data_IF_380293709398
#
_entry.id   IF_380293709398
#
_cell.length_a   1.000
_cell.length_b   1.000
_cell.length_c   1.000
_cell.angle_alpha   90.00
_cell.angle_beta   90.00
_cell.angle_gamma   90.00
#
_symmetry.space_group_name_H-M   'P 1'
#
loop_
_entity.id
_entity.type
_entity.pdbx_description
1 polymer ?
#
# COMPACT_ATOMS: atom_id res chain seq x y z
N UNK A 1 15.42 -10.33 5.74
CA UNK A 1 14.84 -9.01 5.51
C UNK A 1 15.79 -8.52 3.97
N UNK A 2 17.22 -8.62 3.60
CA UNK A 2 17.56 -8.55 2.61
C UNK A 2 16.77 -8.93 1.21
N UNK A 3 16.11 -9.79 0.73
CA UNK A 3 14.90 -9.54 -0.24
C UNK A 3 14.21 -8.54 -0.63
N UNK A 4 13.69 -7.36 0.36
CA UNK A 4 12.85 -6.04 0.32
C UNK A 4 13.81 -5.39 -0.02
N UNK A 5 14.94 -4.92 0.49
CA UNK A 5 15.73 -3.75 0.53
C UNK A 5 15.96 -3.65 -0.99
N UNK A 6 16.46 -4.35 -1.65
CA UNK A 6 16.54 -4.45 -3.27
C UNK A 6 15.51 -4.32 -4.16
N UNK A 7 15.50 -3.03 -5.00
CA UNK A 7 14.38 -3.77 -5.97
C UNK A 7 14.97 -3.19 -7.25
N UNK A 8 14.12 -3.30 -8.51
CA UNK A 8 14.73 -2.90 -9.63
C UNK A 8 13.55 -1.80 -10.24
N UNK A 9 14.42 -0.74 -10.51
CA UNK A 9 13.35 0.52 -10.78
C UNK A 9 13.71 0.45 -13.20
N UNK A 10 12.14 0.65 -13.41
CA UNK A 10 12.41 0.59 -14.63
C UNK A 10 12.40 -0.67 -15.09
N UNK A 11 13.31 -0.47 -16.78
CA UNK A 11 13.51 -1.54 -16.87
C UNK A 11 14.63 -2.35 -16.75
N UNK A 12 14.26 -3.72 -16.31
CA UNK A 12 15.65 -3.84 -15.21
C UNK A 12 17.10 -4.42 -16.32
N UNK A 13 17.96 -3.88 -15.64
CA UNK A 13 19.24 -4.07 -16.63
C UNK A 13 19.83 -5.29 -15.61
N UNK A 14 20.39 -6.05 -16.15
CA UNK A 14 21.59 -7.00 -15.31
C UNK A 14 22.58 -6.40 -14.54
N UNK A 15 22.28 -6.57 -12.94
CA UNK A 15 23.02 -5.88 -12.05
C UNK A 15 23.02 -4.32 -11.40
N UNK A 16 21.48 -3.70 -11.92
CA UNK A 16 21.38 -3.06 -11.21
C UNK A 16 20.17 -3.03 -10.36
N UNK A 17 19.84 -3.03 -8.82
CA UNK A 17 19.32 -3.19 -7.84
C UNK A 17 19.35 -1.64 -7.28
N UNK A 18 18.66 -0.96 -6.86
CA UNK A 18 18.40 0.37 -6.28
C UNK A 18 17.96 -0.17 -4.72
N UNK A 19 18.76 0.40 -3.98
CA UNK A 19 17.82 0.17 -2.33
C UNK A 19 16.58 1.29 -2.63
N UNK A 20 15.62 0.46 -1.85
CA UNK A 20 14.15 0.79 -2.05
C UNK A 20 14.05 2.29 -1.05
N UNK A 21 14.46 2.13 -0.37
CA UNK A 21 14.73 3.67 0.25
C UNK A 21 14.89 5.07 -0.44
N UNK A 22 15.99 4.75 -1.54
CA UNK A 22 16.54 5.78 -2.33
C UNK A 22 15.53 6.39 -3.31
N UNK A 23 14.53 5.49 -3.78
CA UNK A 23 13.46 6.04 -4.72
C UNK A 23 12.09 5.70 -4.48
N UNK A 24 12.17 5.46 -2.85
CA UNK A 24 10.39 5.08 -2.57
C UNK A 24 9.59 6.53 -2.70
N UNK A 25 9.00 7.00 -3.36
CA UNK A 25 8.15 7.71 -3.16
C UNK A 25 6.45 7.54 -2.27
N UNK A 26 5.82 8.13 -1.22
CA UNK A 26 4.91 8.55 -0.69
C UNK A 26 3.89 8.07 -1.25
N UNK A 27 3.21 6.95 -1.68
CA UNK A 27 1.61 6.55 -2.00
C UNK A 27 0.65 7.41 -1.13
N UNK A 28 -0.04 7.92 -1.77
CA UNK A 28 -1.30 8.72 -1.15
C UNK A 28 -2.50 7.37 -1.42
N UNK A 29 -2.45 7.06 0.08
CA UNK A 29 -3.97 6.13 0.43
C UNK A 29 -4.94 6.59 0.77
N UNK A 30 -5.79 6.15 0.65
CA UNK A 30 -7.34 6.50 1.20
C UNK A 30 -8.09 5.44 1.85
N UNK A 31 -8.68 5.77 2.76
CA UNK A 31 -9.60 4.29 2.76
C UNK A 31 -11.49 4.26 2.09
N UNK A 32 -11.22 3.45 1.67
CA UNK A 32 -12.21 3.19 0.69
C UNK A 32 -13.36 2.27 1.23
N UNK A 33 -14.24 3.97 0.70
CA UNK A 33 -15.64 3.87 1.54
C UNK A 33 -16.61 2.81 0.79
N UNK A 34 -16.79 1.44 1.81
CA UNK A 34 -17.41 0.34 1.35
C UNK A 34 -18.99 0.70 0.86
N UNK A 35 -19.02 0.32 -0.43
CA UNK A 35 -20.34 0.44 -1.14
C UNK A 35 -20.40 0.13 -2.62
N UNK A 36 -19.84 0.87 -3.30
CA UNK A 36 -19.42 0.55 -4.84
C UNK A 36 -18.40 -0.82 -5.46
N UNK A 37 -18.81 -1.95 -5.47
CA UNK A 37 -18.15 -3.07 -6.57
C UNK A 37 -18.24 -2.51 -8.07
N UNK A 38 -17.46 -1.45 -8.24
CA UNK A 38 -17.83 -0.80 -9.81
C UNK A 38 -17.01 -2.04 -10.53
N UNK A 39 -18.01 -2.32 -11.33
CA UNK A 39 -17.55 -3.47 -12.14
C UNK A 39 -17.77 -2.99 -13.59
N UNK A 40 -16.91 -2.05 -13.75
CA UNK A 40 -16.63 -1.14 -15.37
C UNK A 40 -15.50 -0.26 -15.20
N UNK A 41 -15.50 -0.14 -16.52
CA UNK A 41 -14.04 0.50 -17.06
C UNK A 41 -13.36 2.03 -16.17
N UNK A 42 -12.45 2.27 -16.55
CA UNK A 42 -11.51 3.38 -16.03
C UNK A 42 -12.23 4.69 -16.32
N UNK A 43 -13.35 4.96 -17.53
CA UNK A 43 -13.93 5.57 -17.94
C UNK A 43 -14.96 6.09 -16.38
N UNK A 44 -15.89 5.54 -15.59
CA UNK A 44 -16.74 5.87 -15.00
C UNK A 44 -16.11 6.16 -13.36
N UNK A 45 -15.02 6.04 -13.04
CA UNK A 45 -13.85 6.40 -11.54
C UNK A 45 -13.87 7.80 -12.13
N UNK A 46 -13.76 9.02 -13.01
CA UNK A 46 -13.75 10.12 -12.99
C UNK A 46 -14.78 10.99 -12.85
N UNK A 47 -16.01 9.95 -13.68
CA UNK A 47 -16.89 10.69 -13.84
C UNK A 47 -17.79 10.54 -12.07
N UNK A 48 -17.53 9.62 -11.33
CA UNK A 48 -18.07 9.17 -9.93
C UNK A 48 -17.10 10.02 -8.74
N UNK A 49 -16.08 10.38 -9.44
CA UNK A 49 -15.49 10.96 -8.59
C UNK A 49 -15.69 12.58 -8.30
N UNK A 50 -15.78 13.40 -9.86
CA UNK A 50 -16.78 14.62 -10.37
C UNK A 50 -17.97 14.74 -9.61
N UNK A 51 -18.68 13.58 -9.20
CA UNK A 51 -20.01 14.00 -8.67
C UNK A 51 -20.37 13.67 -6.78
N UNK A 52 -19.52 13.43 -6.16
CA UNK A 52 -19.71 13.52 -4.86
C UNK A 52 -18.91 14.88 -4.49
N UNK A 53 -19.37 15.59 -3.95
CA UNK A 53 -19.53 16.77 -2.98
C UNK A 53 -17.66 16.10 -2.34
N UNK A 54 -16.78 17.14 -2.55
CA UNK A 54 -15.66 16.53 -2.10
C UNK A 54 -15.29 16.36 -0.32
N UNK A 55 -15.62 15.16 0.14
CA UNK A 55 -15.58 15.03 1.42
C UNK A 55 -13.71 14.58 1.30
N UNK A 56 -13.45 15.63 1.70
CA UNK A 56 -12.10 15.25 1.84
C UNK A 56 -11.25 13.90 2.21
N UNK A 57 -10.58 13.69 1.54
CA UNK A 57 -9.75 12.30 1.71
C UNK A 57 -9.14 12.15 2.43
N UNK A 58 -9.38 11.37 3.61
CA UNK A 58 -8.26 11.33 4.28
C UNK A 58 -7.01 10.56 4.31
N UNK A 59 -5.75 11.17 3.90
CA UNK A 59 -5.20 10.34 3.72
C UNK A 59 -4.57 9.53 4.71
N UNK A 60 -4.15 8.28 3.94
CA UNK A 60 -3.79 7.74 5.50
C UNK A 60 -2.21 7.21 5.17
N UNK A 61 -1.58 7.61 6.05
CA UNK A 61 0.30 6.73 6.29
C UNK A 61 0.33 5.48 6.49
N UNK A 62 1.41 5.14 6.04
CA UNK A 62 1.53 3.59 5.68
C UNK A 62 2.16 2.75 7.18
N UNK A 63 2.67 3.63 8.21
CA UNK A 63 2.39 3.53 9.65
C UNK A 63 1.48 3.39 10.51
N UNK A 64 0.33 4.59 9.89
CA UNK A 64 -1.30 4.08 10.31
C UNK A 64 -1.94 2.76 9.88
N UNK A 65 -1.79 2.35 8.98
CA UNK A 65 -2.48 1.39 8.18
C UNK A 65 -3.53 0.54 8.78
N UNK A 66 -2.72 -0.28 10.14
CA UNK A 66 -3.39 -0.73 11.32
C UNK A 66 -3.84 -0.06 12.41
N UNK A 67 -3.71 1.46 12.38
CA UNK A 67 -4.19 2.22 13.43
C UNK A 67 -5.99 1.93 13.24
N UNK A 68 -6.64 2.22 14.56
CA UNK A 68 -8.15 2.79 15.06
C UNK A 68 -8.17 4.32 13.55
N UNK A 69 -9.04 4.21 12.96
CA UNK A 69 -9.48 5.20 11.99
C UNK A 69 -10.39 5.80 12.49
N UNK A 70 -10.60 7.37 11.99
CA UNK A 70 -11.57 8.16 13.06
C UNK A 70 -12.92 7.39 12.64
N UNK A 71 -13.71 7.18 13.39
CA UNK A 71 -15.07 6.28 13.25
C UNK A 71 -15.08 5.06 13.46
N UNK A 72 -13.90 4.25 13.33
CA UNK A 72 -13.81 2.66 14.07
C UNK A 72 -13.72 2.79 14.97
N UNK A 73 -14.17 1.70 15.93
CA UNK A 73 -14.13 1.37 17.26
C UNK A 73 -13.30 -0.11 17.47
N UNK A 74 -13.10 -0.49 16.88
CA UNK A 74 -11.62 -1.25 16.84
C UNK A 74 -10.90 -1.04 15.87
N UNK A 75 -9.30 -1.50 15.94
CA UNK A 75 -8.21 -1.53 15.02
C UNK A 75 -8.27 -2.32 13.95
N UNK A 76 -8.32 -2.62 12.88
CA UNK A 76 -8.03 -2.88 11.78
C UNK A 76 -7.68 -4.21 11.47
N UNK A 77 -8.04 -5.95 11.30
CA UNK A 77 -7.42 -6.56 11.54
C UNK A 77 -6.87 -7.31 9.86
N UNK A 78 -7.29 -6.67 8.76
CA UNK A 78 -7.72 -7.31 7.52
C UNK A 78 -7.20 -6.15 6.69
N UNK A 79 -6.38 -5.56 5.68
CA UNK A 79 -6.38 -4.35 4.92
C UNK A 79 -6.45 -5.31 3.49
N UNK A 80 -6.83 -4.33 2.69
CA UNK A 80 -6.81 -4.88 1.14
C UNK A 80 -6.45 -3.50 0.59
N UNK A 81 -5.67 -3.38 0.35
CA UNK A 81 -4.89 -2.33 -1.01
C UNK A 81 -5.25 -3.00 -2.27
N UNK A 82 -6.11 -1.34 -2.69
CA UNK A 82 -6.76 -1.56 -4.42
C UNK A 82 -6.26 -0.32 -5.04
N UNK A 83 -5.89 -0.92 -6.14
CA UNK A 83 -5.25 0.41 -7.26
C UNK A 83 -5.42 -0.06 -8.29
N UNK A 84 -5.14 0.47 -9.47
CA UNK A 84 -4.46 -0.22 -10.78
C UNK A 84 -3.27 -0.52 -11.17
N UNK A 85 -2.62 -1.04 -12.08
CA UNK A 85 -1.94 -1.93 -12.14
C UNK A 85 -0.63 -1.02 -12.58
N UNK A 86 0.79 -1.08 -12.04
CA UNK A 86 1.74 -0.85 -11.88
C UNK A 86 1.59 0.54 -10.59
N UNK A 87 0.81 0.80 -10.03
CA UNK A 87 1.23 1.95 -8.86
C UNK A 87 1.10 2.05 -8.06
N UNK A 88 1.64 0.48 -8.00
CA UNK A 88 3.24 0.68 -6.55
C UNK A 88 3.03 -0.42 -5.27
N UNK A 89 1.30 -1.18 -5.32
CA UNK A 89 1.00 -1.62 -4.48
C UNK A 89 1.85 -2.83 -3.79
N UNK A 90 2.57 -3.93 -4.56
CA UNK A 90 3.99 -4.32 -4.22
C UNK A 90 4.78 -3.96 -3.37
N UNK A 91 5.69 -2.22 -4.34
CA UNK A 91 6.24 -1.85 -3.28
C UNK A 91 5.98 -1.03 -2.13
N UNK A 92 4.86 -0.61 -1.91
CA UNK A 92 3.86 -0.42 -0.48
C UNK A 92 4.11 -1.60 0.31
N UNK A 93 3.69 -2.90 0.03
CA UNK A 93 4.50 -3.92 1.40
C UNK A 93 5.94 -4.30 1.40
N UNK A 94 6.61 -4.14 0.19
CA UNK A 94 8.10 -4.20 0.20
C UNK A 94 8.57 -2.93 1.67
N UNK A 95 8.29 -1.86 1.41
CA UNK A 95 8.42 -0.33 2.25
C UNK A 95 7.86 -0.63 3.47
N UNK A 96 6.52 -1.49 4.15
CA UNK A 96 5.98 -1.59 5.38
C UNK A 96 7.11 -2.72 6.00
N UNK A 97 7.73 -3.44 5.23
CA UNK A 97 8.32 -5.22 5.66
C UNK A 97 9.36 -4.13 6.13
N UNK A 98 10.26 -3.90 5.11
CA UNK A 98 11.99 -3.24 5.52
C UNK A 98 11.68 -1.59 6.77
N UNK A 99 10.70 -1.01 6.69
CA UNK A 99 10.70 -0.21 8.24
C UNK A 99 10.56 -0.55 8.95
N UNK A 100 9.50 -1.51 9.21
CA UNK A 100 9.47 -2.76 10.56
C UNK A 100 10.89 -3.14 10.68
N UNK A 101 11.38 -3.99 9.74
CA UNK A 101 12.88 -4.79 9.63
C UNK A 101 13.75 -3.77 10.61
N UNK A 102 13.81 -2.38 10.08
CA UNK A 102 14.87 -1.70 10.42
C UNK A 102 14.50 -1.10 11.68
N UNK A 103 13.53 -1.41 12.19
CA UNK A 103 12.99 -0.71 13.67
C UNK A 103 12.11 0.75 13.15
N UNK A 104 11.63 1.20 11.96
CA UNK A 104 11.27 2.86 11.86
C UNK A 104 9.63 2.66 12.11
N UNK A 105 9.17 1.88 11.99
CA UNK A 105 7.48 1.91 12.18
C UNK A 105 7.07 0.43 12.62
N UNK A 106 5.80 0.55 12.67
CA UNK A 106 5.13 -0.65 13.53
C UNK A 106 5.83 -1.60 14.28
N UNK A 107 6.48 -1.73 15.00
CA UNK A 107 7.52 -2.03 16.08
C UNK A 107 6.68 -2.52 17.34
N UNK A 108 4.85 -2.23 16.95
CA UNK A 108 4.18 -3.08 17.63
C UNK A 108 3.89 -4.10 17.38
N UNK A 109 4.29 -4.82 16.48
CA UNK A 109 4.31 -6.22 15.46
C UNK A 109 5.57 -6.45 16.00
N UNK A 110 4.92 -7.49 16.96
CA UNK A 110 6.41 -8.51 16.84
C UNK A 110 6.73 -9.67 15.85
N UNK A 111 6.27 -9.95 15.27
CA UNK A 111 6.17 -10.50 13.62
C UNK A 111 5.65 -10.56 12.55
N UNK A 112 6.52 -10.46 11.01
CA UNK A 112 6.17 -9.93 9.88
C UNK A 112 6.02 -11.34 9.19
N UNK A 113 5.25 -12.14 8.54
CA UNK A 113 5.50 -12.84 7.32
C UNK A 113 5.04 -12.58 6.27
N UNK A 114 6.05 -11.95 5.44
CA UNK A 114 5.54 -11.50 3.86
C UNK A 114 5.92 -12.80 3.07
N UNK A 115 4.28 -12.87 1.70
CA UNK A 115 4.49 -14.29 1.25
C UNK A 115 3.81 -13.53 0.24
N UNK A 116 3.92 -14.48 -1.41
CA UNK A 116 3.59 -13.85 -2.48
C UNK A 116 2.51 -14.99 -2.89
N UNK A 117 0.86 -14.78 -3.53
CA UNK A 117 0.43 -15.59 -3.93
C UNK A 117 1.03 -16.60 -4.67
N UNK A 118 1.92 -16.45 -5.29
CA UNK A 118 2.90 -17.73 -6.08
C UNK A 118 3.32 -18.55 -5.06
N UNK A 119 3.90 -18.10 -4.26
CA UNK A 119 4.20 -19.03 -3.23
C UNK A 119 3.43 -20.15 -2.39
N UNK A 120 2.26 -19.57 -2.59
CA UNK A 120 1.38 -20.52 -1.62
C UNK A 120 0.71 -21.61 -2.48
N UNK A 121 0.84 -21.35 -3.78
CA UNK A 121 0.18 -22.39 -4.45
C UNK A 121 0.62 -23.20 -5.46
#
# INVERSE_FOLDING_TARGET
MQKFRRVFEGIAKAGQSTDLNDFYTELFITERVSGEVNKEHEVRLIETASRKPAKEETPIKLEDIFKTLPGQDQPSRTIMTTGVAGIGKTILTHKFTLDWAEGKANQDIHFTLPFTFRELN
#
